data_IF_940161255509
#
_entry.id   IF_940161255509
#
_cell.length_a   1.000
_cell.length_b   1.000
_cell.length_c   1.000
_cell.angle_alpha   90.00
_cell.angle_beta   90.00
_cell.angle_gamma   90.00
#
_symmetry.space_group_name_H-M   'P 1'
#
loop_
_entity.id
_entity.type
_entity.pdbx_description
1 polymer ?
#
# COMPACT_ATOMS: atom_id res chain seq x y z
N UNK A 1 30.39 -11.29 19.63
CA UNK A 1 29.64 -11.42 18.23
C UNK A 1 28.73 -10.28 17.82
N UNK A 2 28.86 -9.38 16.36
CA UNK A 2 28.14 -8.68 16.47
C UNK A 2 27.16 -8.28 15.94
N UNK A 3 26.13 -7.42 16.57
CA UNK A 3 25.14 -7.80 16.88
C UNK A 3 24.00 -7.49 15.48
N UNK A 4 23.43 -8.06 15.07
CA UNK A 4 22.71 -8.21 13.26
C UNK A 4 21.75 -7.23 13.77
N UNK A 5 21.52 -6.93 12.05
CA UNK A 5 20.40 -5.83 12.05
C UNK A 5 19.66 -6.18 10.66
N UNK A 6 18.23 -6.50 10.88
CA UNK A 6 17.68 -6.59 9.76
C UNK A 6 16.68 -5.63 9.91
N UNK A 7 16.18 -5.23 7.96
CA UNK A 7 15.43 -4.66 7.63
C UNK A 7 14.11 -5.29 7.11
N UNK A 8 12.74 -5.58 7.26
CA UNK A 8 11.90 -5.26 6.99
C UNK A 8 11.47 -4.37 5.90
N UNK A 9 10.78 -4.62 4.58
CA UNK A 9 10.44 -3.77 3.54
C UNK A 9 9.31 -4.57 2.91
N UNK A 10 7.59 -3.88 2.50
CA UNK A 10 6.55 -4.39 2.47
C UNK A 10 5.72 -2.88 2.25
N UNK A 11 5.17 -3.46 0.50
CA UNK A 11 5.10 -2.40 -0.42
C UNK A 11 3.39 -2.25 -0.23
N UNK A 12 2.95 -1.10 0.10
CA UNK A 12 0.94 -0.86 0.60
C UNK A 12 0.40 -1.11 -0.61
N UNK A 13 -0.31 -2.61 -0.44
CA UNK A 13 -1.61 -2.81 -0.83
C UNK A 13 -0.79 -2.88 -2.53
N UNK A 14 0.21 -3.77 -2.81
CA UNK A 14 0.69 -3.46 -3.85
C UNK A 14 0.38 -3.19 -5.55
N UNK A 15 -0.77 -4.49 -5.71
CA UNK A 15 -1.36 -4.62 -6.68
C UNK A 15 -2.14 -3.13 -7.49
N UNK A 16 -3.23 -2.70 -6.32
CA UNK A 16 -4.00 -1.46 -6.01
C UNK A 16 -3.17 -0.49 -6.21
N UNK A 17 -2.06 -0.19 -5.90
CA UNK A 17 -1.21 1.24 -6.24
C UNK A 17 -0.44 1.02 -7.35
N UNK A 18 -0.07 -0.18 -7.56
CA UNK A 18 0.29 -0.19 -9.31
C UNK A 18 -0.91 0.34 -10.13
N UNK A 19 -1.90 -0.14 -10.18
CA UNK A 19 -3.42 0.25 -10.87
C UNK A 19 -4.01 1.56 -10.56
N UNK A 20 -3.81 2.31 -9.31
CA UNK A 20 -3.98 3.86 -9.48
C UNK A 20 -2.47 4.15 -10.15
N UNK A 21 -1.16 4.03 -10.05
CA UNK A 21 -0.35 4.97 -10.56
C UNK A 21 -0.14 4.54 -12.05
N UNK A 22 -0.76 3.27 -12.73
CA UNK A 22 -1.05 3.56 -14.38
C UNK A 22 -2.08 4.27 -14.70
N UNK A 23 -2.61 4.75 -13.87
CA UNK A 23 -3.97 5.51 -13.89
C UNK A 23 -3.81 6.94 -13.61
N UNK A 24 -3.00 7.09 -13.37
CA UNK A 24 -2.47 8.87 -12.88
C UNK A 24 -3.19 8.83 -11.60
N UNK A 25 -3.21 8.24 -11.00
CA UNK A 25 -3.81 8.20 -9.52
C UNK A 25 -2.99 7.98 -8.70
N UNK A 26 -3.57 8.48 -7.28
CA UNK A 26 -2.99 8.56 -5.87
C UNK A 26 -3.62 7.36 -4.67
N UNK A 27 -2.95 6.24 -4.74
CA UNK A 27 -3.59 4.89 -3.86
C UNK A 27 -3.98 5.03 -2.41
N UNK A 28 -3.36 6.27 -2.30
CA UNK A 28 -3.84 6.91 -0.55
C UNK A 28 -4.95 7.76 -0.61
N UNK A 29 -5.38 8.37 -1.77
CA UNK A 29 -6.99 9.14 -1.63
C UNK A 29 -7.65 8.43 -2.81
N UNK A 30 -7.53 7.38 -3.59
CA UNK A 30 -8.21 6.75 -4.50
C UNK A 30 -9.04 5.89 -4.26
N UNK A 31 -10.20 5.34 -4.26
CA UNK A 31 -11.05 3.96 -3.65
C UNK A 31 -11.01 2.79 -5.01
N UNK A 32 -9.80 1.65 -4.71
CA UNK A 32 -9.83 0.66 -6.33
C UNK A 32 -9.36 -0.47 -5.50
N UNK A 33 -10.29 -1.38 -6.29
CA UNK A 33 -9.89 -2.78 -5.90
C UNK A 33 -9.22 -3.65 -7.04
N UNK A 34 -8.63 -4.44 -6.81
CA UNK A 34 -8.38 -5.38 -7.82
C UNK A 34 -8.47 -6.43 -7.88
N UNK A 35 -9.99 -7.06 -8.54
CA UNK A 35 -10.58 -8.13 -9.04
C UNK A 35 -11.07 -8.68 -10.05
N UNK A 36 -11.47 -10.03 -10.62
CA UNK A 36 -11.54 -10.21 -12.13
C UNK A 36 -13.10 -10.09 -11.92
N UNK A 37 -13.95 -8.90 -12.29
CA UNK A 37 -14.95 -8.84 -12.59
C UNK A 37 -16.21 -9.94 -12.97
N UNK A 38 -15.50 -10.33 -14.39
CA UNK A 38 -16.03 -11.22 -15.19
C UNK A 38 -16.65 -12.53 -14.42
N UNK A 39 -15.69 -12.46 -13.31
CA UNK A 39 -16.23 -13.65 -12.10
C UNK A 39 -17.39 -13.32 -11.34
N UNK A 40 -18.05 -14.12 -10.24
CA UNK A 40 -18.92 -14.11 -9.46
C UNK A 40 -18.54 -13.06 -8.22
N UNK A 41 -19.47 -12.06 -8.10
CA UNK A 41 -19.35 -11.59 -6.67
C UNK A 41 -18.34 -11.80 -5.48
N UNK A 42 -18.25 -13.59 -5.15
CA UNK A 42 -17.51 -14.58 -4.30
C UNK A 42 -16.27 -14.58 -4.72
N UNK A 43 -15.73 -13.44 -5.84
CA UNK A 43 -14.19 -13.87 -6.53
C UNK A 43 -13.73 -12.99 -5.34
N UNK A 44 -12.17 -13.43 -4.90
CA UNK A 44 -11.51 -12.43 -4.01
C UNK A 44 -10.69 -11.70 -4.89
N UNK A 45 -10.70 -10.33 -4.11
CA UNK A 45 -9.95 -9.32 -4.23
C UNK A 45 -8.42 -9.56 -4.17
N UNK A 46 -7.73 -9.31 -5.24
CA UNK A 46 -6.09 -9.71 -4.90
C UNK A 46 -5.75 -8.72 -4.04
N UNK A 47 -6.14 -7.51 -3.74
CA UNK A 47 -5.80 -6.05 -3.50
C UNK A 47 -6.72 -4.87 -3.20
N UNK A 48 -6.80 -4.36 -2.20
CA UNK A 48 -7.54 -3.43 -2.06
C UNK A 48 -7.03 -1.73 -1.97
N UNK A 49 -7.13 -0.83 -2.44
CA UNK A 49 -6.16 0.42 -1.72
C UNK A 49 -6.20 0.73 -0.69
N UNK A 50 -5.52 1.55 -0.05
CA UNK A 50 -5.26 2.12 1.21
C UNK A 50 -6.28 2.97 1.73
N UNK A 51 -7.43 3.63 0.83
CA UNK A 51 -8.16 4.91 0.70
C UNK A 51 -9.20 4.17 1.11
N UNK A 52 -9.30 3.20 0.23
CA UNK A 52 -10.55 2.16 0.42
C UNK A 52 -10.92 1.31 1.93
N UNK A 53 -9.52 1.17 2.52
CA UNK A 53 -9.42 -0.11 3.20
C UNK A 53 -9.74 1.16 4.50
N UNK A 54 -9.87 2.29 4.67
CA UNK A 54 -9.99 3.34 5.89
C UNK A 54 -11.19 3.18 5.87
N UNK A 55 -12.13 3.02 5.26
CA UNK A 55 -13.62 2.43 5.49
C UNK A 55 -13.97 1.13 6.12
N UNK A 56 -12.90 0.24 6.43
CA UNK A 56 -12.60 -1.25 7.64
C UNK A 56 -13.23 -2.18 6.75
N UNK A 57 -12.36 -2.03 5.09
CA UNK A 57 -12.63 -3.44 4.12
C UNK A 57 -11.00 -3.89 4.65
N UNK A 58 -11.06 -5.51 4.14
CA UNK A 58 -9.68 -5.94 4.66
C UNK A 58 -9.07 -6.27 3.50
N UNK A 59 -7.77 -6.74 3.36
CA UNK A 59 -6.75 -6.74 2.40
C UNK A 59 -7.17 -7.78 1.38
N UNK A 60 -8.20 -8.69 1.67
CA UNK A 60 -8.25 -9.41 0.83
C UNK A 60 -9.62 -9.99 1.04
N UNK A 61 -10.48 -9.12 0.54
CA UNK A 61 -12.14 -9.43 0.69
C UNK A 61 -12.90 -10.43 -0.33
N UNK A 62 -13.89 -10.25 -0.23
CA UNK A 62 -14.49 -11.20 -1.69
C UNK A 62 -14.99 -9.83 -1.96
N UNK A 63 -15.67 -9.87 -3.49
CA UNK A 63 -16.09 -8.78 -4.04
C UNK A 63 -17.13 -8.29 -2.88
N UNK A 64 -18.40 -9.38 -2.46
CA UNK A 64 -19.29 -8.79 -2.14
C UNK A 64 -19.37 -8.54 -0.51
N UNK A 65 -18.09 -8.39 -0.19
CA UNK A 65 -17.54 -7.72 1.37
C UNK A 65 -17.70 -6.28 0.43
N UNK A 66 -16.64 -6.39 -0.32
CA UNK A 66 -16.43 -4.78 -0.71
C UNK A 66 -18.02 -3.98 -0.97
N UNK A 67 -19.14 -4.62 -1.55
CA UNK A 67 -20.55 -4.23 -2.51
C UNK A 67 -21.34 -3.78 -0.89
N UNK A 68 -20.82 -4.75 -0.12
CA UNK A 68 -21.99 -4.50 0.93
C UNK A 68 -21.63 -3.54 1.87
N UNK A 69 -19.86 -3.20 2.08
CA UNK A 69 -19.50 -2.58 2.97
C UNK A 69 -19.58 -0.96 2.48
N UNK A 70 -19.47 -0.80 1.17
CA UNK A 70 -19.73 0.48 0.54
C UNK A 70 -21.54 0.82 0.54
N UNK A 71 -22.11 -0.24 0.49
CA UNK A 71 -23.66 0.42 0.82
C UNK A 71 -23.57 0.89 2.48
N UNK A 72 -23.15 0.39 2.79
CA UNK A 72 -23.10 0.38 4.53
C UNK A 72 -22.93 2.15 4.62
N UNK A 73 -21.53 2.10 3.92
CA UNK A 73 -21.06 3.37 4.22
C UNK A 73 -21.90 4.56 3.51
N UNK A 74 -22.78 3.94 2.28
CA UNK A 74 -23.32 5.02 1.75
C UNK A 74 -24.37 5.58 2.32
N UNK A 75 -25.13 4.37 3.21
CA UNK A 75 -26.33 4.68 3.73
C UNK A 75 -25.98 5.58 5.19
N UNK A 76 -24.98 5.88 5.91
CA UNK A 76 -24.87 6.66 6.83
C UNK A 76 -24.38 7.78 6.17
N UNK A 77 -23.51 8.12 4.96
CA UNK A 77 -23.41 8.63 4.48
C UNK A 77 -24.83 9.72 3.73
N UNK A 78 -25.79 8.91 3.39
CA UNK A 78 -27.05 9.35 3.30
C UNK A 78 -27.65 10.60 3.98
N UNK A 79 -27.65 9.60 5.31
CA UNK A 79 -28.49 9.93 6.36
C UNK A 79 -28.28 11.63 6.86
N UNK A 80 -26.80 11.81 6.73
CA UNK A 80 -25.77 13.23 6.78
C UNK A 80 -25.75 14.10 5.50
N UNK A 81 -26.63 13.45 4.66
CA UNK A 81 -26.32 14.51 3.13
C UNK A 81 -27.55 15.59 3.78
N UNK A 82 -26.82 16.56 2.71
CA UNK A 82 -28.51 17.37 2.33
C UNK A 82 -29.57 17.38 2.15
N UNK A 83 -30.42 17.66 2.62
CA UNK A 83 -31.84 16.73 2.20
C UNK A 83 -32.06 15.54 2.25
N UNK A 84 -31.13 14.53 2.90
CA UNK A 84 -30.80 13.17 3.33
C UNK A 84 -31.03 12.79 1.55
N UNK A 85 -30.19 13.17 0.73
CA UNK A 85 -29.78 12.30 -0.66
C UNK A 85 -28.57 12.49 -0.78
N UNK A 86 -27.98 11.69 -1.72
CA UNK A 86 -27.04 11.39 -2.65
C UNK A 86 -27.05 12.02 -4.17
N UNK A 87 -26.43 13.02 -4.75
CA UNK A 87 -26.96 13.60 -6.12
C UNK A 87 -25.53 13.04 -6.92
N UNK A 88 -24.41 12.76 -6.28
CA UNK A 88 -23.33 11.70 -7.47
C UNK A 88 -22.65 10.56 -6.40
N UNK A 89 -21.65 10.32 -7.19
CA UNK A 89 -20.59 9.47 -6.48
C UNK A 89 -19.19 9.89 -6.73
N UNK A 90 -18.14 9.37 -6.17
CA UNK A 90 -16.70 9.94 -6.06
C UNK A 90 -15.84 8.89 -6.08
N UNK A 91 -14.81 8.74 -6.59
CA UNK A 91 -13.71 7.28 -5.94
C UNK A 91 -12.68 8.40 -5.27
N UNK A 92 -12.64 9.18 -5.33
CA UNK A 92 -11.60 10.53 -4.54
C UNK A 92 -11.97 10.72 -3.21
N UNK A 93 -11.24 10.24 -2.11
CA UNK A 93 -11.19 10.62 -1.06
C UNK A 93 -11.38 12.23 -0.65
N UNK A 94 -10.85 13.13 -1.08
CA UNK A 94 -10.56 14.26 -1.20
C UNK A 94 -12.38 14.99 -1.62
N UNK A 95 -12.71 14.55 -2.61
CA UNK A 95 -14.05 15.15 -3.00
C UNK A 95 -15.29 14.14 -2.17
N UNK A 96 -14.96 13.15 -1.17
CA UNK A 96 -15.75 12.99 -1.12
C UNK A 96 -15.86 13.35 0.63
N UNK A 97 -14.69 14.07 1.36
CA UNK A 97 -14.38 14.78 2.31
C UNK A 97 -14.94 15.91 2.03
N UNK A 98 -15.14 16.54 1.18
CA UNK A 98 -15.56 17.99 0.60
C UNK A 98 -16.97 17.94 0.31
N UNK A 99 -17.74 17.45 -0.28
CA UNK A 99 -18.96 17.03 -0.58
C UNK A 99 -19.70 15.63 0.15
N UNK A 100 -20.03 16.21 1.30
CA UNK A 100 -21.09 15.27 1.91
C UNK A 100 -22.43 14.40 0.87
N UNK A 101 -23.10 14.90 0.11
CA UNK A 101 -23.88 14.79 -1.10
C UNK A 101 -23.05 13.33 -2.10
N UNK A 102 -21.95 13.16 -2.00
CA UNK A 102 -21.73 12.00 -2.64
C UNK A 102 -21.30 10.98 -2.51
N UNK A 103 -22.41 9.60 -2.63
CA UNK A 103 -21.93 8.30 -2.57
C UNK A 103 -20.21 7.99 -2.48
N UNK A 104 -19.96 7.22 -1.81
CA UNK A 104 -18.43 6.32 -2.03
C UNK A 104 -18.67 5.42 -3.20
N UNK A 105 -17.81 5.44 -4.26
CA UNK A 105 -17.62 4.82 -5.38
C UNK A 105 -16.34 4.31 -5.43
N UNK A 106 -15.60 3.14 -6.03
CA UNK A 106 -14.42 2.23 -6.34
C UNK A 106 -14.40 2.09 -7.87
N UNK A 107 -13.11 1.81 -8.13
CA UNK A 107 -12.36 1.19 -9.52
C UNK A 107 -12.72 -0.09 -9.30
N UNK A 108 -13.20 -0.77 -10.03
CA UNK A 108 -12.46 -2.66 -10.49
C UNK A 108 -11.67 -2.33 -11.59
N UNK A 109 -10.38 -2.68 -10.64
CA UNK A 109 -9.26 -2.97 -12.12
C UNK A 109 -9.20 -4.88 -12.45
N UNK A 110 -8.90 -5.30 -13.65
CA UNK A 110 -8.90 -6.83 -13.53
C UNK A 110 -7.33 -6.63 -13.43
N UNK A 111 -6.94 -8.29 -12.95
CA UNK A 111 -5.57 -8.35 -12.28
C UNK A 111 -4.61 -8.27 -13.45
N UNK A 112 -3.45 -7.68 -13.16
CA UNK A 112 -2.60 -7.24 -14.24
C UNK A 112 -1.36 -8.01 -14.12
N UNK A 113 -0.60 -9.63 -13.62
CA UNK A 113 0.19 -10.12 -12.69
C UNK A 113 2.07 -10.31 -13.55
N UNK A 114 1.41 -10.62 -14.79
CA UNK A 114 2.84 -9.41 -15.51
C UNK A 114 3.18 -8.65 -15.07
N UNK A 115 2.73 -7.67 -15.45
CA UNK A 115 2.91 -5.87 -15.27
C UNK A 115 3.31 -5.86 -13.55
N UNK A 116 2.73 -6.29 -12.97
CA UNK A 116 3.32 -6.37 -11.12
C UNK A 116 4.45 -7.10 -11.18
N UNK A 117 4.80 -8.28 -11.90
CA UNK A 117 5.67 -9.02 -11.57
C UNK A 117 7.15 -7.77 -11.91
N UNK A 118 6.79 -6.80 -12.95
CA UNK A 118 7.62 -5.82 -13.66
C UNK A 118 7.99 -4.79 -12.62
N UNK A 119 7.00 -3.86 -12.24
CA UNK A 119 7.15 -2.95 -11.43
C UNK A 119 7.72 -3.89 -10.07
N UNK A 120 7.67 -5.04 -9.80
CA UNK A 120 8.40 -5.57 -8.41
C UNK A 120 9.73 -5.80 -9.07
N UNK A 121 10.35 -5.97 -9.96
CA UNK A 121 11.58 -5.99 -10.50
C UNK A 121 12.20 -4.93 -10.08
N UNK A 122 11.79 -3.59 -11.01
CA UNK A 122 11.96 -2.17 -11.00
C UNK A 122 12.14 -1.53 -9.60
N UNK A 123 11.46 -2.20 -8.71
CA UNK A 123 11.34 -2.08 -7.15
C UNK A 123 12.90 -2.32 -6.83
N UNK A 124 12.81 -3.86 -6.86
CA UNK A 124 14.32 -4.76 -6.27
C UNK A 124 15.55 -3.83 -7.04
N UNK A 125 15.38 -2.94 -8.15
CA UNK A 125 16.81 -1.98 -8.77
C UNK A 125 16.70 -1.26 -8.17
N UNK A 126 15.73 -1.10 -7.08
CA UNK A 126 16.12 0.30 -6.12
C UNK A 126 16.73 -0.35 -5.08
N UNK A 127 16.27 -1.48 -4.62
CA UNK A 127 16.61 -1.70 -3.51
C UNK A 127 18.65 -2.14 -3.71
N UNK A 128 18.79 -2.73 -4.79
CA UNK A 128 20.51 -2.95 -5.07
C UNK A 128 21.05 -1.36 -5.47
N UNK A 129 21.06 -0.19 -5.73
CA UNK A 129 21.26 0.78 -5.52
C UNK A 129 22.10 0.98 -4.03
N UNK A 130 21.23 0.44 -3.04
CA UNK A 130 22.04 0.46 -1.47
C UNK A 130 22.59 -1.09 -0.96
N UNK A 131 22.30 -2.05 -1.84
CA UNK A 131 22.22 -3.51 -0.89
C UNK A 131 23.09 -4.44 -1.98
N UNK A 132 23.89 -5.17 -1.93
CA UNK A 132 23.99 -6.17 -3.01
C UNK A 132 22.91 -7.26 -2.53
N UNK A 133 22.81 -7.84 -3.57
CA UNK A 133 22.06 -8.63 -4.01
C UNK A 133 21.64 -9.95 -2.90
N UNK A 134 22.87 -10.74 -2.56
CA UNK A 134 23.19 -11.40 -1.50
C UNK A 134 22.76 -11.14 0.25
N UNK A 135 22.62 -9.88 0.36
CA UNK A 135 22.19 -9.40 1.31
C UNK A 135 20.64 -9.28 1.51
N UNK A 136 19.86 -9.14 0.40
CA UNK A 136 18.44 -9.18 -0.25
C UNK A 136 17.93 -10.48 -0.17
N UNK A 137 17.16 -11.28 0.52
CA UNK A 137 15.99 -12.15 0.35
C UNK A 137 14.68 -11.74 0.30
N UNK A 138 14.33 -12.17 -1.07
CA UNK A 138 12.81 -11.57 -1.80
C UNK A 138 11.87 -12.57 -1.10
N UNK A 139 10.92 -11.95 -0.32
CA UNK A 139 10.08 -13.16 0.43
C UNK A 139 8.79 -13.13 -0.41
N UNK A 140 8.72 -12.15 -0.95
CA UNK A 140 7.16 -12.34 -1.98
C UNK A 140 7.42 -11.14 -3.40
N UNK A 141 6.58 -10.70 -4.02
CA UNK A 141 6.34 -9.93 -4.86
C UNK A 141 6.72 -8.33 -3.88
N UNK A 142 6.34 -8.38 -2.58
CA UNK A 142 5.54 -7.27 -2.26
C UNK A 142 6.58 -6.96 -0.94
N UNK A 143 7.31 -7.82 -0.91
CA UNK A 143 8.14 -7.85 0.49
C UNK A 143 9.50 -8.40 0.14
N UNK A 144 10.23 -7.99 1.09
CA UNK A 144 11.64 -8.12 1.03
C UNK A 144 12.63 -8.15 2.27
N UNK A 145 13.13 -9.40 2.69
CA UNK A 145 14.26 -8.67 4.01
C UNK A 145 15.56 -8.52 4.09
N UNK A 146 16.02 -7.95 4.37
CA UNK A 146 17.71 -7.38 4.29
C UNK A 146 18.19 -7.24 5.39
N UNK A 147 19.58 -8.09 5.14
CA UNK A 147 20.98 -7.59 6.03
C UNK A 147 21.67 -6.40 6.11
N UNK A 148 20.95 -5.63 6.53
CA UNK A 148 21.48 -3.94 7.21
C UNK A 148 23.10 -4.16 7.67
N UNK A 149 23.05 -4.70 8.52
CA UNK A 149 24.83 -5.03 9.80
C UNK A 149 25.58 -4.33 9.29
N UNK A 150 26.25 -4.49 7.91
CA UNK A 150 27.45 -4.08 7.58
C UNK A 150 27.48 -2.69 6.76
N UNK A 151 26.55 -2.34 6.31
CA UNK A 151 25.93 -1.12 5.54
C UNK A 151 25.80 -0.24 6.38
N UNK A 152 25.07 0.20 7.45
CA UNK A 152 25.04 0.67 8.27
C UNK A 152 26.41 1.56 8.65
N UNK A 153 27.43 0.85 9.16
CA UNK A 153 29.04 1.71 9.43
C UNK A 153 29.03 1.78 7.98
N UNK A 154 29.27 1.00 6.69
CA UNK A 154 29.74 1.88 5.60
C UNK A 154 29.23 3.40 5.10
N UNK A 155 27.77 3.53 5.37
CA UNK A 155 27.10 4.28 4.99
C UNK A 155 26.96 5.55 6.20
N UNK A 156 27.27 5.17 7.51
CA UNK A 156 26.83 5.72 8.72
C UNK A 156 26.05 6.25 8.71
N UNK A 157 24.90 5.31 8.58
CA UNK A 157 23.16 5.51 8.81
C UNK A 157 22.75 4.68 9.98
N UNK A 158 21.88 5.13 10.50
CA UNK A 158 20.68 4.30 11.22
C UNK A 158 20.39 3.50 10.36
N UNK A 159 19.98 2.40 11.19
CA UNK A 159 18.80 1.58 10.13
C UNK A 159 17.67 1.97 9.88
N UNK A 160 17.20 3.15 10.73
CA UNK A 160 15.72 3.59 10.34
C UNK A 160 16.39 4.88 9.14
N UNK A 161 17.31 5.56 9.19
CA UNK A 161 17.76 6.46 8.45
C UNK A 161 17.68 5.36 6.85
N UNK A 162 18.72 4.18 6.66
CA UNK A 162 19.03 3.51 5.74
C UNK A 162 17.38 2.86 5.42
N UNK A 163 16.80 2.30 5.83
CA UNK A 163 15.47 1.90 5.23
C UNK A 163 14.12 3.20 4.73
N UNK A 164 14.52 4.49 5.48
CA UNK A 164 13.97 5.49 4.95
C UNK A 164 14.49 5.92 3.59
N UNK A 165 16.05 5.89 3.57
CA UNK A 165 15.84 6.38 1.92
C UNK A 165 15.62 5.59 0.67
N UNK A 166 15.44 4.38 1.25
CA UNK A 166 14.89 3.03 0.47
C UNK A 166 13.59 3.49 -0.25
N UNK A 167 12.95 3.71 1.28
CA UNK A 167 11.32 3.53 0.91
C UNK A 167 11.15 5.29 0.23
N UNK A 168 11.68 6.27 0.40
CA UNK A 168 11.57 7.19 -0.35
C UNK A 168 12.27 7.43 -1.71
N UNK A 169 13.13 6.60 -2.01
CA UNK A 169 13.64 5.79 -3.34
C UNK A 169 12.51 5.43 -3.76
N UNK A 170 11.96 4.50 -3.44
CA UNK A 170 10.42 3.70 -4.44
C UNK A 170 9.28 4.65 -4.61
N UNK A 171 9.41 5.23 -3.26
CA UNK A 171 7.99 6.19 -3.57
C UNK A 171 8.48 7.47 -4.88
N UNK A 172 9.39 8.03 -4.71
CA UNK A 172 10.06 8.75 -6.48
C UNK A 172 10.11 8.18 -7.41
N UNK A 173 10.15 7.33 -7.34
CA UNK A 173 10.56 6.20 -8.43
C UNK A 173 9.14 5.40 -9.50
N UNK A 174 8.54 5.27 -8.24
CA UNK A 174 7.21 4.40 -8.52
C UNK A 174 5.75 4.88 -8.04
N UNK A 175 6.05 5.85 -7.22
CA UNK A 175 4.91 6.33 -6.63
C UNK A 175 4.30 5.47 -5.61
N UNK A 176 4.87 4.47 -5.01
CA UNK A 176 4.13 3.66 -4.38
C UNK A 176 4.78 3.70 -2.95
N UNK A 177 4.04 3.88 -2.16
CA UNK A 177 4.20 3.77 -0.71
C UNK A 177 4.67 2.05 0.55
N UNK A 178 5.85 2.37 1.08
CA UNK A 178 6.22 1.27 1.78
C UNK A 178 6.44 1.00 3.23
N UNK A 179 6.44 0.51 3.92
CA UNK A 179 6.74 0.29 5.28
C UNK A 179 8.09 -0.84 5.61
N UNK A 180 8.29 -0.26 6.69
CA UNK A 180 9.77 -0.96 7.41
C UNK A 180 9.45 -1.36 8.37
N UNK A 181 10.05 -2.58 8.62
CA UNK A 181 10.20 -2.44 9.97
C UNK A 181 11.82 -3.68 10.36
N UNK A 182 11.92 -3.15 11.51
CA UNK A 182 13.48 -3.34 11.91
C UNK A 182 13.64 -3.93 13.25
N UNK A 183 14.67 -4.96 12.93
CA UNK A 183 15.24 -6.20 13.95
C UNK A 183 16.25 -6.48 14.37
N UNK A 184 16.84 -7.56 15.27
CA UNK A 184 17.81 -8.31 15.15
C UNK A 184 17.82 -9.52 14.86
N UNK A 185 16.66 -10.38 14.64
CA UNK A 185 16.07 -11.55 13.57
C UNK A 185 14.93 -10.90 12.49
N UNK A 186 15.27 -12.02 11.54
CA UNK A 186 13.72 -11.34 10.86
C UNK A 186 12.57 -11.46 11.08
N UNK A 187 12.23 -12.04 12.11
CA UNK A 187 10.79 -12.44 13.18
C UNK A 187 10.78 -11.34 13.16
N UNK A 188 11.34 -10.38 14.03
CA UNK A 188 11.65 -9.00 14.80
C UNK A 188 11.12 -8.17 14.22
N UNK A 189 11.89 -8.29 12.90
CA UNK A 189 11.61 -7.21 11.87
C UNK A 189 10.43 -7.36 10.99
N UNK A 190 9.59 -8.47 11.26
CA UNK A 190 8.26 -8.85 10.57
C UNK A 190 7.48 -8.49 11.33
N UNK A 191 7.35 -8.43 13.03
CA UNK A 191 6.57 -7.98 14.06
C UNK A 191 6.58 -6.87 14.09
N UNK A 192 7.71 -5.80 14.14
CA UNK A 192 8.16 -4.35 14.24
C UNK A 192 7.04 -3.75 13.04
N UNK A 193 7.48 -4.65 11.74
CA UNK A 193 6.56 -3.97 10.45
C UNK A 193 5.37 -4.26 10.60
N UNK A 194 4.45 -4.70 11.36
CA UNK A 194 2.91 -5.19 11.75
C UNK A 194 2.49 -4.44 12.66
N UNK A 195 3.35 -3.73 13.78
CA UNK A 195 3.08 -2.92 14.82
C UNK A 195 3.69 -1.36 14.49
N UNK A 196 4.49 -1.16 13.74
CA UNK A 196 4.67 0.55 12.91
C UNK A 196 4.21 0.48 11.79
N UNK A 197 3.02 0.60 11.76
CA UNK A 197 2.35 1.29 10.40
C UNK A 197 2.39 2.67 10.62
N UNK A 198 3.05 3.06 11.81
CA UNK A 198 2.78 4.53 11.83
C UNK A 198 3.89 5.42 11.26
N UNK A 199 5.17 4.90 10.58
CA UNK A 199 6.10 5.65 10.56
C UNK A 199 6.30 6.22 9.14
N UNK A 200 5.28 6.20 8.57
CA UNK A 200 4.85 7.20 7.08
C UNK A 200 3.97 8.07 7.75
N UNK A 201 3.60 9.27 8.60
CA UNK A 201 3.32 10.04 8.14
C UNK A 201 3.78 11.19 6.98
N UNK A 202 2.83 10.86 5.55
CA UNK A 202 3.04 11.90 4.50
C UNK A 202 3.51 13.14 5.32
N UNK A 203 5.10 13.83 4.75
CA UNK A 203 4.89 15.47 4.70
C UNK A 203 3.81 15.99 3.47
N UNK A 204 3.20 16.56 4.80
CA UNK A 204 1.89 17.61 4.27
C UNK A 204 2.78 18.42 2.99
N UNK A 205 2.57 18.55 1.28
CA UNK A 205 2.94 19.46 0.70
C UNK A 205 3.13 21.03 1.69
N UNK A 206 3.96 21.48 1.39
CA UNK A 206 4.35 22.79 1.65
C UNK A 206 3.63 23.56 0.65
#
# INVERSE_FOLDING_TARGET
MSDKTYIAIDLKSFYASVECMERGLDPMTTNLVVADASRTEKTICLAVSPALKSYGIPGRPRLFEVVQKVKEVNSLRQQKAPGRKLTGSSVQDGELKANPALAVDYVVAPPQMAHYMKISARIYEVYLKYIAPEDIHVYSIDEVFIDATSYLRTYQLTARELAMKMILDVLDTTGITATAGIGTNLYLCKVAMDIDCLLYTSPSPR
#
